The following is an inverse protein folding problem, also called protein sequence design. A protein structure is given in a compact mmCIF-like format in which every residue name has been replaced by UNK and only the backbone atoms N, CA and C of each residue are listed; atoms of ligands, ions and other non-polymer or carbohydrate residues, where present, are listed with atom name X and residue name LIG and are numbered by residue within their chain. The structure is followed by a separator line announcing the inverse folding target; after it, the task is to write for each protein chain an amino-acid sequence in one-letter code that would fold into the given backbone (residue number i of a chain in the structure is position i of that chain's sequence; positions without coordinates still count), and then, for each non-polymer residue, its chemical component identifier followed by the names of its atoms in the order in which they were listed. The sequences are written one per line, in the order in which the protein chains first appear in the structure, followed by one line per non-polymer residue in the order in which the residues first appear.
data_IF_815201765001
#
_entry.id   IF_815201765001
#
_cell.length_a   1.000
_cell.length_b   1.000
_cell.length_c   1.000
_cell.angle_alpha   90.00
_cell.angle_beta   90.00
_cell.angle_gamma   90.00
#
_symmetry.space_group_name_H-M   'P 1'
#
loop_
_entity.id
_entity.type
_entity.pdbx_description
1 polymer ?
#
# COMPACT_ATOMS: atom_id res chain seq x y z
N UNK A 1 -29.56 -57.72 -21.69
CA UNK A 1 -29.28 -56.89 -21.95
C UNK A 1 -27.88 -56.69 -22.73
N UNK A 2 -27.64 -56.29 -23.56
CA UNK A 2 -26.41 -55.92 -24.87
C UNK A 2 -25.71 -54.95 -24.13
N UNK A 3 -24.54 -55.02 -24.74
CA UNK A 3 -23.11 -54.12 -24.11
C UNK A 3 -23.11 -52.62 -24.14
N UNK A 4 -24.06 -52.35 -24.91
CA UNK A 4 -24.26 -50.91 -25.54
C UNK A 4 -24.94 -50.27 -24.48
N UNK A 5 -26.08 -50.75 -23.33
CA UNK A 5 -26.74 -50.20 -22.03
C UNK A 5 -25.55 -50.33 -20.99
N UNK A 6 -24.88 -50.81 -20.80
CA UNK A 6 -23.83 -50.84 -19.77
C UNK A 6 -22.77 -49.62 -20.18
N UNK A 7 -22.73 -49.29 -21.10
CA UNK A 7 -21.45 -47.96 -21.83
C UNK A 7 -22.01 -46.83 -21.29
N UNK A 8 -23.48 -46.89 -22.04
CA UNK A 8 -24.26 -45.12 -21.59
C UNK A 8 -24.32 -45.29 -20.58
N UNK A 9 -24.87 -46.28 -19.64
CA UNK A 9 -24.99 -45.86 -18.07
C UNK A 9 -23.37 -45.46 -17.05
N UNK A 10 -22.21 -45.79 -17.53
CA UNK A 10 -21.14 -45.59 -17.18
C UNK A 10 -20.65 -44.50 -17.35
N UNK A 11 -20.63 -43.82 -18.84
CA UNK A 11 -20.66 -42.98 -19.25
C UNK A 11 -21.34 -41.55 -18.75
N UNK A 12 -22.82 -41.67 -18.35
CA UNK A 12 -23.34 -40.58 -17.59
C UNK A 12 -22.88 -40.78 -15.87
N UNK A 13 -22.71 -41.73 -15.42
CA UNK A 13 -22.27 -41.47 -14.16
C UNK A 13 -20.88 -40.62 -13.97
N UNK A 14 -19.95 -40.87 -14.75
CA UNK A 14 -19.28 -40.06 -15.36
C UNK A 14 -19.09 -38.66 -15.38
N UNK A 15 -20.02 -38.24 -16.17
CA UNK A 15 -20.40 -36.77 -16.41
C UNK A 15 -21.11 -36.33 -14.92
N UNK A 16 -21.53 -37.32 -13.98
CA UNK A 16 -22.43 -36.51 -12.62
C UNK A 16 -21.51 -36.24 -11.81
N UNK A 17 -19.85 -37.02 -11.91
CA UNK A 17 -18.95 -37.06 -10.72
C UNK A 17 -18.21 -35.53 -10.82
N UNK A 18 -18.00 -34.77 -11.92
CA UNK A 18 -17.32 -33.48 -12.69
C UNK A 18 -18.38 -32.24 -11.86
N UNK A 19 -18.94 -32.16 -11.42
CA UNK A 19 -19.58 -31.15 -11.34
C UNK A 19 -19.52 -30.58 -9.38
N UNK A 20 -18.79 -31.12 -9.03
CA UNK A 20 -18.89 -30.96 -7.44
C UNK A 20 -17.22 -30.45 -7.15
N UNK A 21 -16.50 -29.35 -7.55
CA UNK A 21 -14.91 -29.16 -6.89
C UNK A 21 -15.03 -27.37 -7.50
N UNK A 22 -16.06 -27.18 -7.16
CA UNK A 22 -15.74 -25.26 -7.35
C UNK A 22 -15.59 -25.28 -6.10
N UNK A 23 -14.65 -25.49 -5.27
CA UNK A 23 -14.69 -24.50 -3.60
C UNK A 23 -15.47 -23.18 -3.47
N UNK A 24 -16.35 -23.32 -2.71
CA UNK A 24 -17.25 -22.02 -2.51
C UNK A 24 -15.63 -21.11 -2.24
N UNK A 25 -15.50 -19.76 -3.03
CA UNK A 25 -15.16 -18.48 -2.86
C UNK A 25 -15.60 -18.22 -1.52
N UNK A 26 -14.57 -18.64 -0.51
CA UNK A 26 -15.03 -18.53 1.26
C UNK A 26 -15.20 -16.84 1.08
N UNK A 27 -16.22 -16.33 1.66
CA UNK A 27 -15.99 -15.00 1.99
C UNK A 27 -15.99 -14.96 3.23
N UNK A 28 -15.08 -13.93 3.81
CA UNK A 28 -14.80 -13.42 5.40
C UNK A 28 -15.64 -12.81 6.07
N UNK A 29 -16.67 -13.44 6.46
CA UNK A 29 -18.34 -12.34 7.19
C UNK A 29 -16.95 -12.00 8.60
N UNK A 30 -17.65 -10.95 9.04
CA UNK A 30 -17.15 -10.34 10.60
C UNK A 30 -17.04 -11.47 11.80
N UNK A 31 -18.12 -12.10 11.26
CA UNK A 31 -19.05 -12.97 12.60
C UNK A 31 -17.31 -14.29 12.95
N UNK A 32 -17.06 -14.49 11.52
CA UNK A 32 -15.69 -15.42 11.66
C UNK A 32 -14.81 -15.44 12.01
N UNK A 33 -14.61 -13.79 11.44
CA UNK A 33 -13.00 -13.11 12.42
C UNK A 33 -13.09 -12.98 13.66
N UNK A 34 -14.40 -12.25 14.03
CA UNK A 34 -14.95 -12.19 15.80
C UNK A 34 -14.74 -13.94 16.39
N UNK A 35 -14.95 -14.97 16.19
CA UNK A 35 -15.21 -16.18 16.15
C UNK A 35 -13.39 -16.49 16.65
N UNK A 36 -12.49 -16.43 15.32
CA UNK A 36 -11.72 -16.78 15.55
C UNK A 36 -10.55 -15.93 16.20
N UNK A 37 -11.01 -14.62 17.11
CA UNK A 37 -10.60 -13.41 17.57
C UNK A 37 -9.08 -13.06 16.87
N UNK A 38 -8.98 -13.06 15.61
CA UNK A 38 -7.63 -12.72 14.81
C UNK A 38 -8.02 -11.98 13.73
N UNK A 39 -7.34 -10.71 13.62
CA UNK A 39 -7.54 -10.69 11.50
C UNK A 39 -6.10 -10.88 10.95
N UNK A 40 -6.15 -11.23 9.79
CA UNK A 40 -4.46 -11.03 9.44
C UNK A 40 -4.35 -10.06 8.23
N UNK A 41 -3.07 -9.59 8.06
CA UNK A 41 -2.54 -8.39 7.31
C UNK A 41 -1.86 -9.24 6.94
N UNK A 42 -1.62 -8.84 5.51
CA UNK A 42 -0.44 -8.90 4.14
C UNK A 42 0.53 -7.88 4.20
N UNK A 43 1.69 -8.13 4.86
CA UNK A 43 2.58 -7.11 4.70
C UNK A 43 4.00 -7.21 4.07
N UNK A 44 4.89 -6.15 3.89
CA UNK A 44 6.71 -6.61 3.24
C UNK A 44 7.54 -6.72 4.31
N UNK A 45 8.08 -7.95 4.73
CA UNK A 45 8.62 -7.41 5.76
C UNK A 45 10.21 -6.33 5.65
N UNK A 46 10.35 -6.03 4.51
CA UNK A 46 11.75 -4.93 4.77
C UNK A 46 10.95 -3.78 3.63
N UNK A 47 10.20 -3.39 3.83
CA UNK A 47 9.69 -1.51 3.55
C UNK A 47 9.22 -0.74 4.65
N UNK A 48 10.62 -0.32 4.97
CA UNK A 48 10.19 1.27 6.12
C UNK A 48 10.08 2.04 5.02
N UNK A 49 9.64 3.29 5.73
CA UNK A 49 8.85 3.36 6.77
C UNK A 49 7.40 2.84 6.83
N UNK A 50 7.18 1.63 5.96
CA UNK A 50 5.71 0.93 5.75
C UNK A 50 5.47 0.01 6.84
N UNK A 51 5.98 -0.89 6.35
CA UNK A 51 6.52 -2.11 7.01
C UNK A 51 7.70 -2.88 7.32
N UNK A 52 7.72 -3.32 8.50
CA UNK A 52 8.90 -4.36 8.49
C UNK A 52 9.02 -5.56 9.80
N UNK A 53 9.91 -6.88 9.32
CA UNK A 53 9.62 -7.67 10.33
C UNK A 53 10.65 -7.61 11.66
N UNK A 54 11.05 -6.11 11.78
CA UNK A 54 11.95 -6.18 12.98
C UNK A 54 10.78 -5.45 13.93
N UNK A 55 10.66 -6.00 15.43
CA UNK A 55 10.01 -5.89 16.21
C UNK A 55 9.80 -4.61 16.71
N UNK A 56 11.17 -4.15 17.08
CA UNK A 56 10.90 -2.92 17.24
C UNK A 56 11.29 -1.26 16.41
N UNK A 57 10.87 -1.75 15.33
CA UNK A 57 10.72 -0.82 14.06
C UNK A 57 9.62 -1.30 13.46
N UNK A 58 8.30 -1.98 13.40
CA UNK A 58 7.82 -2.77 12.75
C UNK A 58 6.90 -2.21 11.57
N UNK A 59 7.09 -0.38 11.40
CA UNK A 59 6.53 0.45 10.66
C UNK A 59 4.81 0.66 10.89
N UNK A 60 4.73 2.11 9.88
CA UNK A 60 3.58 3.05 10.25
C UNK A 60 2.36 1.79 10.14
N UNK A 61 1.88 1.42 8.73
CA UNK A 61 1.38 -0.16 8.74
C UNK A 61 0.70 -0.99 9.69
N UNK A 62 1.65 -1.63 9.83
CA UNK A 62 1.54 -2.80 10.98
C UNK A 62 0.79 -1.97 12.51
N UNK A 63 1.23 -0.68 12.84
CA UNK A 63 0.94 -0.41 14.07
C UNK A 63 -0.49 0.35 14.07
N UNK A 64 -0.62 1.04 12.71
CA UNK A 64 -2.35 1.41 12.33
C UNK A 64 -3.27 -0.08 12.29
N UNK A 65 -2.24 -1.36 11.87
CA UNK A 65 -3.42 -2.12 11.89
C UNK A 65 -3.52 -2.94 12.99
N UNK A 66 -2.30 -3.02 13.73
CA UNK A 66 -2.91 -3.24 15.27
C UNK A 66 -3.69 -2.65 16.41
N UNK A 67 -3.67 -1.02 15.87
CA UNK A 67 -4.42 -0.48 16.79
C UNK A 67 -6.43 -1.00 16.28
N UNK A 68 -5.95 -0.90 14.92
CA UNK A 68 -7.23 -1.21 14.17
C UNK A 68 -8.13 -2.41 14.66
N UNK A 69 -7.38 -3.66 14.79
CA UNK A 69 -7.39 -5.17 15.19
C UNK A 69 -8.11 -4.90 16.86
N UNK A 70 -7.20 -4.06 17.65
CA UNK A 70 -7.68 -3.54 18.93
C UNK A 70 -8.95 -2.98 18.88
N UNK A 71 -9.83 -2.09 18.12
CA UNK A 71 -10.52 -1.59 17.92
C UNK A 71 -11.72 -2.56 17.37
N UNK A 72 -11.32 -3.63 16.54
CA UNK A 72 -12.34 -4.93 16.49
C UNK A 72 -12.93 -5.68 17.45
N UNK A 73 -11.42 -5.81 18.43
CA UNK A 73 -11.15 -6.23 19.60
C UNK A 73 -11.16 -8.14 19.27
N UNK A 74 -9.92 -8.10 18.87
CA UNK A 74 -9.41 -9.26 17.56
C UNK A 74 -7.87 -8.50 17.86
N UNK A 75 -7.24 -9.85 17.97
CA UNK A 75 -5.71 -10.07 17.28
C UNK A 75 -5.03 -9.59 16.09
N UNK A 76 -4.12 -9.18 15.97
CA UNK A 76 -3.32 -9.01 14.91
C UNK A 76 -2.35 -10.06 14.62
N UNK A 77 -2.76 -11.04 13.33
CA UNK A 77 -1.73 -12.11 12.66
C UNK A 77 -1.05 -11.12 11.67
N UNK A 78 0.08 -10.95 11.00
CA UNK A 78 0.98 -10.70 10.27
C UNK A 78 1.44 -11.74 9.33
N UNK A 79 0.81 -11.49 8.10
CA UNK A 79 1.84 -12.69 6.72
C UNK A 79 2.61 -11.38 5.98
N UNK A 80 3.69 -11.83 6.21
CA UNK A 80 4.61 -11.94 5.63
C UNK A 80 5.00 -12.23 3.99
N UNK A 81 5.19 -11.03 2.68
CA UNK A 81 4.86 -11.14 1.90
C UNK A 81 6.02 -10.63 0.75
N UNK A 82 6.84 -11.53 -0.04
CA UNK A 82 8.00 -10.49 -1.02
C UNK A 82 7.68 -11.29 -2.34
N UNK A 83 7.71 -10.89 -3.21
CA UNK A 83 7.19 -9.80 -3.80
C UNK A 83 4.98 -9.79 -4.05
N UNK A 84 5.19 -8.56 -3.77
CA UNK A 84 3.03 -8.04 -3.86
C UNK A 84 2.44 -8.89 -4.64
N UNK A 85 3.20 -9.64 -5.54
CA UNK A 85 2.19 -10.62 -6.62
C UNK A 85 2.17 -12.10 -5.95
N UNK A 86 2.61 -12.23 -4.60
CA UNK A 86 2.67 -13.12 -3.51
C UNK A 86 1.54 -12.73 -2.57
N UNK A 87 1.02 -11.42 -2.50
CA UNK A 87 -0.17 -11.42 -1.86
C UNK A 87 -1.72 -11.94 -1.87
N UNK A 88 -1.58 -12.62 -3.84
CA UNK A 88 -2.76 -13.29 -4.20
C UNK A 88 -2.59 -14.65 -3.70
N UNK A 89 -1.28 -15.16 -2.96
CA UNK A 89 -1.45 -16.65 -2.76
C UNK A 89 -1.29 -16.50 -1.29
N UNK A 90 -1.06 -15.79 -0.51
CA UNK A 90 -1.54 -15.43 1.19
C UNK A 90 -2.96 -15.29 1.40
N UNK A 91 -3.35 -16.24 2.02
CA UNK A 91 -4.73 -15.84 2.72
C UNK A 91 -5.07 -15.03 3.67
N UNK A 92 -4.49 -13.54 3.76
CA UNK A 92 -4.89 -12.41 4.49
C UNK A 92 -6.21 -11.95 4.21
N UNK A 93 -7.02 -11.52 4.87
CA UNK A 93 -7.88 -10.59 5.62
C UNK A 93 -7.75 -9.10 4.88
N UNK A 94 -7.28 -8.21 5.27
CA UNK A 94 -6.55 -6.75 5.08
C UNK A 94 -5.45 -6.79 4.50
N UNK A 95 -5.16 -5.24 3.62
CA UNK A 95 -4.24 -4.46 3.47
C UNK A 95 -4.13 -2.94 3.46
N UNK A 96 -3.09 -2.54 3.86
CA UNK A 96 -3.27 -1.37 4.45
C UNK A 96 -2.48 -0.21 3.80
N UNK A 97 -1.77 -0.42 2.20
CA UNK A 97 -1.71 -0.02 1.15
C UNK A 97 -2.95 0.46 0.18
N UNK A 98 -4.03 0.40 -0.18
CA UNK A 98 -4.59 -0.08 -1.08
C UNK A 98 -5.04 1.16 -1.65
N UNK A 99 -4.80 1.94 -2.75
CA UNK A 99 -4.89 2.64 -3.35
C UNK A 99 -6.89 2.74 -3.54
N UNK A 100 -7.14 3.64 -3.43
CA UNK A 100 -8.88 4.07 -3.37
C UNK A 100 -8.96 4.79 -4.27
N UNK A 101 -9.02 4.16 -5.82
CA UNK A 101 -9.36 4.59 -6.99
C UNK A 101 -10.32 3.72 -7.68
N UNK A 102 -11.42 4.19 -8.48
CA UNK A 102 -12.90 3.78 -8.50
C UNK A 102 -12.13 3.02 -9.74
N UNK A 103 -12.67 1.46 -9.75
CA UNK A 103 -13.05 0.45 -11.09
C UNK A 103 -10.81 0.06 -11.22
N UNK A 104 -10.13 0.01 -9.99
CA UNK A 104 -9.17 -0.85 -9.92
C UNK A 104 -8.65 -1.45 -9.23
N UNK A 105 -9.69 -1.91 -7.98
CA UNK A 105 -9.49 -3.05 -7.09
C UNK A 105 -10.37 -4.00 -7.63
N UNK A 106 -9.68 -5.45 -8.11
CA UNK A 106 -10.63 -6.46 -8.30
C UNK A 106 -11.30 -7.05 -7.36
N UNK A 107 -12.77 -7.05 -7.83
CA UNK A 107 -13.70 -7.69 -7.39
C UNK A 107 -14.04 -8.24 -5.75
N UNK A 108 -12.71 -8.71 -5.90
CA UNK A 108 -12.49 -9.85 -4.17
C UNK A 108 -11.78 -8.94 -3.20
N UNK A 109 -11.61 -7.35 -3.55
CA UNK A 109 -11.09 -6.38 -2.85
C UNK A 109 -12.12 -5.21 -2.50
N UNK A 110 -12.96 -5.32 -1.28
CA UNK A 110 -13.31 -3.76 -0.85
C UNK A 110 -12.78 -2.85 -0.03
N UNK A 111 -13.03 -2.08 0.09
CA UNK A 111 -12.21 -0.68 0.43
C UNK A 111 -12.80 -0.12 1.90
N UNK A 112 -11.99 0.06 2.48
CA UNK A 112 -12.93 1.04 3.63
C UNK A 112 -12.92 2.28 3.14
N UNK A 113 -13.81 3.71 3.80
CA UNK A 113 -13.35 4.63 4.18
C UNK A 113 -11.47 4.89 4.08
N UNK A 114 -11.58 5.78 3.40
CA UNK A 114 -9.80 6.30 3.19
C UNK A 114 -9.25 6.77 4.66
N UNK A 115 -8.43 6.67 5.11
CA UNK A 115 -7.27 7.21 6.29
C UNK A 115 -6.44 8.25 6.05
N UNK A 116 -6.03 8.42 4.87
CA UNK A 116 -4.66 8.98 4.51
C UNK A 116 -4.37 9.49 2.84
N UNK A 117 -4.15 10.63 2.62
CA UNK A 117 -3.73 10.90 1.26
C UNK A 117 -2.16 11.03 0.94
N UNK A 118 -1.75 9.89 -0.02
CA UNK A 118 -0.30 9.72 -0.06
C UNK A 118 0.12 10.39 -1.60
N UNK A 119 0.87 10.35 -1.93
CA UNK A 119 1.28 10.50 -3.38
C UNK A 119 3.03 10.22 -3.70
N UNK A 120 3.64 10.87 -4.71
CA UNK A 120 4.78 11.11 -5.15
C UNK A 120 5.05 12.41 -5.09
N UNK A 121 5.84 13.24 -3.68
CA UNK A 121 6.32 14.62 -3.82
C UNK A 121 7.54 14.83 -4.69
N UNK A 122 8.36 15.83 -4.58
CA UNK A 122 9.51 16.02 -4.80
C UNK A 122 10.43 16.51 -3.48
N UNK A 123 11.72 15.81 -3.79
CA UNK A 123 12.94 15.77 -2.60
C UNK A 123 13.96 16.82 -3.00
N UNK A 124 14.16 17.67 -2.82
CA UNK A 124 15.92 18.18 -2.98
C UNK A 124 16.83 18.31 -2.15
N UNK A 125 17.74 18.45 -2.35
CA UNK A 125 19.21 18.77 -1.91
C UNK A 125 19.11 19.36 -0.84
N UNK A 126 19.59 19.59 0.20
CA UNK A 126 20.28 21.06 1.34
C UNK A 126 20.45 22.21 0.43
N UNK A 127 20.22 23.04 -0.01
CA UNK A 127 20.65 23.99 -0.47
C UNK A 127 20.24 24.30 -2.12
N UNK A 128 19.53 23.53 -2.38
CA UNK A 128 19.28 23.07 -3.74
C UNK A 128 17.67 23.66 -4.04
N UNK A 129 18.00 24.76 -4.73
CA UNK A 129 16.54 25.59 -5.61
C UNK A 129 15.67 24.54 -5.68
N UNK A 130 14.07 24.78 -5.09
CA UNK A 130 13.34 23.77 -4.57
C UNK A 130 12.53 24.14 -6.21
N UNK A 131 11.11 23.80 -6.78
CA UNK A 131 10.22 24.01 -7.41
C UNK A 131 8.79 23.37 -7.25
N UNK A 132 8.00 24.44 -7.28
CA UNK A 132 6.48 23.84 -6.52
C UNK A 132 5.94 22.92 -7.19
N UNK A 133 6.24 22.18 -8.60
CA UNK A 133 5.27 21.71 -9.40
C UNK A 133 6.37 20.81 -10.51
N UNK A 134 6.30 19.32 -10.76
CA UNK A 134 6.93 18.60 -11.71
C UNK A 134 7.28 19.53 -12.96
N UNK A 135 6.12 20.03 -13.59
CA UNK A 135 6.51 21.19 -15.01
C UNK A 135 7.31 22.34 -14.61
N UNK A 136 7.67 22.39 -13.66
CA UNK A 136 8.73 23.51 -13.19
C UNK A 136 10.09 23.20 -12.98
N UNK A 137 9.95 21.95 -12.96
CA UNK A 137 11.56 21.59 -13.40
C UNK A 137 12.35 21.62 -14.39
N UNK A 138 13.61 22.25 -14.47
CA UNK A 138 14.20 22.70 -15.18
C UNK A 138 14.76 21.57 -15.92
N UNK A 139 15.13 22.14 -17.89
CA UNK A 139 16.10 21.23 -18.51
C UNK A 139 17.55 21.11 -17.89
N UNK A 140 18.15 19.16 -17.73
CA UNK A 140 19.17 19.25 -17.00
C UNK A 140 19.52 19.10 -15.99
N UNK A 141 18.37 19.22 -15.52
CA UNK A 141 17.43 19.15 -13.76
C UNK A 141 17.83 17.27 -13.26
N UNK A 142 18.92 16.74 -12.86
CA UNK A 142 18.74 15.21 -12.88
C UNK A 142 17.78 14.69 -11.31
N UNK A 143 16.84 13.95 -12.16
CA UNK A 143 15.80 13.33 -11.07
C UNK A 143 15.76 12.26 -10.77
N UNK A 144 15.60 11.87 -9.86
CA UNK A 144 15.95 10.11 -9.27
C UNK A 144 14.32 10.08 -9.58
N UNK A 145 14.18 8.69 -10.30
CA UNK A 145 12.78 7.99 -10.31
C UNK A 145 13.22 6.99 -9.80
N UNK A 146 11.95 6.43 -9.51
CA UNK A 146 11.38 4.65 -9.72
C UNK A 146 11.45 4.53 -11.37
N UNK A 147 11.86 3.27 -11.60
CA UNK A 147 11.49 2.89 -12.72
C UNK A 147 10.50 2.41 -13.67
N UNK A 148 10.20 2.79 -14.67
CA UNK A 148 8.81 2.22 -15.02
C UNK A 148 7.86 3.08 -14.07
N UNK A 149 7.85 4.10 -13.40
CA UNK A 149 6.79 4.79 -12.78
C UNK A 149 6.08 5.51 -13.54
N UNK A 150 4.71 5.87 -13.21
CA UNK A 150 3.85 7.32 -13.08
C UNK A 150 4.89 8.25 -13.19
N UNK A 151 5.69 8.78 -12.10
CA UNK A 151 6.77 9.77 -11.75
C UNK A 151 7.68 10.01 -12.91
N UNK A 152 8.11 8.83 -13.41
CA UNK A 152 9.18 8.82 -14.69
C UNK A 152 8.37 8.99 -15.94
N UNK A 153 7.43 8.96 -16.16
CA UNK A 153 6.54 9.70 -17.16
C UNK A 153 6.43 10.93 -17.21
N UNK A 154 5.88 11.29 -16.38
CA UNK A 154 5.57 13.12 -16.02
C UNK A 154 7.23 13.97 -15.87
N UNK A 155 7.88 13.32 -14.73
CA UNK A 155 9.50 13.89 -15.11
C UNK A 155 9.75 14.07 -16.83
N UNK A 156 10.04 12.68 -17.21
CA UNK A 156 10.39 12.93 -18.88
C UNK A 156 9.65 14.23 -19.42
N UNK A 157 8.40 14.32 -19.25
CA UNK A 157 7.72 15.50 -19.87
C UNK A 157 7.96 16.96 -19.65
N UNK A 158 8.79 16.97 -18.36
CA UNK A 158 9.52 17.95 -18.12
C UNK A 158 10.56 18.60 -18.88
N UNK A 159 11.23 17.66 -19.50
CA UNK A 159 12.46 17.99 -19.86
C UNK A 159 13.92 17.84 -19.28
N UNK A 160 13.40 17.52 -17.68
CA UNK A 160 14.65 16.79 -17.10
C UNK A 160 15.26 15.82 -17.28
N UNK A 161 16.96 15.73 -16.51
CA UNK A 161 17.11 14.21 -16.86
C UNK A 161 16.97 12.95 -15.52
N UNK A 162 16.08 11.94 -16.11
CA UNK A 162 15.76 11.08 -15.78
C UNK A 162 17.08 10.20 -15.36
N UNK A 163 16.99 10.14 -14.04
CA UNK A 163 17.95 8.77 -13.69
C UNK A 163 17.08 7.56 -12.03
N UNK A 164 17.52 6.24 -12.83
CA UNK A 164 16.47 5.10 -12.93
C UNK A 164 17.27 5.04 -11.61
N UNK A 165 16.45 3.80 -10.58
CA UNK A 165 16.52 3.28 -9.32
C UNK A 165 15.21 2.75 -9.21
N UNK A 166 15.90 1.19 -8.35
CA UNK A 166 14.99 0.25 -7.78
C UNK A 166 14.01 0.83 -6.77
N UNK A 167 14.67 1.60 -5.65
CA UNK A 167 14.02 1.65 -4.26
C UNK A 167 14.69 3.29 -3.62
N UNK A 168 13.39 3.76 -3.13
CA UNK A 168 13.25 5.23 -2.81
C UNK A 168 13.93 5.40 -2.33
N UNK A 169 14.74 4.86 -0.53
CA UNK A 169 16.03 4.75 -0.36
C UNK A 169 17.56 5.49 -0.96
N UNK A 170 17.86 4.28 -2.14
CA UNK A 170 18.37 4.50 -2.98
C UNK A 170 18.71 6.11 -3.60
N UNK A 171 17.07 6.52 -3.84
CA UNK A 171 17.47 7.66 -4.76
C UNK A 171 17.46 8.76 -3.05
N UNK A 172 17.28 8.54 -2.26
CA UNK A 172 17.59 9.71 -1.56
C UNK A 172 18.74 9.74 -0.68
N UNK A 173 19.30 8.33 -0.71
CA UNK A 173 20.90 8.34 -0.65
C UNK A 173 21.85 9.10 -2.02
N UNK A 174 21.27 8.97 -2.80
CA UNK A 174 21.67 9.59 -4.20
C UNK A 174 21.92 10.89 -4.14
N UNK A 175 20.74 11.67 -3.75
CA UNK A 175 19.76 13.05 -3.59
C UNK A 175 21.05 14.07 -2.19
N UNK A 176 21.38 12.91 -1.52
CA UNK A 176 22.01 13.26 -0.30
C UNK A 176 23.69 13.73 -0.31
N UNK A 177 24.39 12.65 -1.44
CA UNK A 177 25.52 12.43 -2.29
C UNK A 177 25.40 13.70 -3.06
N UNK A 178 24.51 14.30 -3.53
CA UNK A 178 24.62 15.34 -5.02
C UNK A 178 24.80 15.02 -6.10
N UNK A 179 24.80 13.30 -6.40
CA UNK A 179 24.72 12.69 -7.41
C UNK A 179 23.51 12.66 -8.63
N UNK A 180 22.06 13.19 -7.94
CA UNK A 180 20.78 13.78 -8.26
C UNK A 180 20.77 15.47 -7.66
N UNK A 181 20.06 15.64 -8.33
CA UNK A 181 19.04 17.29 -7.87
C UNK A 181 18.08 17.41 -6.84
N UNK A 182 17.48 16.38 -7.49
CA UNK A 182 15.83 15.94 -6.96
C UNK A 182 15.60 14.44 -7.09
N UNK A 183 14.50 14.28 -6.38
CA UNK A 183 13.78 12.88 -6.32
C UNK A 183 12.49 12.96 -6.47
N UNK A 184 11.98 12.40 -7.44
CA UNK A 184 10.41 11.75 -6.75
C UNK A 184 10.12 10.91 -6.05
N UNK A 185 9.75 11.20 -4.89
CA UNK A 185 9.35 10.19 -4.04
C UNK A 185 8.44 9.96 -2.84
N UNK A 186 7.49 9.08 -2.13
CA UNK A 186 6.89 9.29 -1.40
C UNK A 186 6.90 9.97 -0.03
N UNK A 187 6.08 11.26 0.11
CA UNK A 187 6.20 11.80 1.60
C UNK A 187 6.65 11.18 2.54
N UNK A 188 6.23 9.86 2.62
CA UNK A 188 6.24 9.18 3.81
C UNK A 188 8.22 8.53 4.20
N UNK A 189 8.30 8.49 2.69
CA UNK A 189 10.00 8.10 2.89
C UNK A 189 10.94 8.88 3.04
N UNK A 190 10.71 10.40 2.05
CA UNK A 190 11.20 11.92 2.65
C UNK A 190 11.31 11.91 4.05
N UNK A 191 10.09 11.73 4.71
CA UNK A 191 9.87 12.15 6.55
C UNK A 191 11.14 11.02 7.09
N UNK A 192 10.46 9.91 6.90
CA UNK A 192 11.65 9.00 7.87
C UNK A 192 12.87 8.43 7.35
N UNK A 193 13.70 9.39 6.09
CA UNK A 193 14.68 9.29 5.77
C UNK A 193 15.13 11.00 6.32
N UNK A 194 14.27 11.69 6.43
CA UNK A 194 14.89 13.28 7.48
C UNK A 194 14.89 12.57 8.93
N UNK A 195 14.00 11.55 9.98
CA UNK A 195 14.25 11.31 10.93
C UNK A 195 15.21 10.62 11.23
N UNK A 196 15.86 9.74 10.39
CA UNK A 196 16.81 8.75 10.41
C UNK A 196 18.10 9.20 10.38
N UNK A 197 18.08 10.61 9.68
CA UNK A 197 19.53 11.08 9.05
C UNK A 197 19.16 12.62 9.10
N UNK A 198 19.68 13.05 10.64
CA UNK A 198 19.59 14.44 10.94
C UNK A 198 20.35 15.77 10.22
N UNK A 199 21.30 14.86 10.22
CA UNK A 199 22.68 15.62 9.75
C UNK A 199 22.62 16.02 8.34
N UNK A 200 21.59 15.23 7.68
CA UNK A 200 21.12 15.10 6.28
C UNK A 200 20.15 15.37 5.33
N UNK A 201 19.56 16.34 6.00
CA UNK A 201 18.25 16.20 5.51
C UNK A 201 17.80 16.65 4.12
N UNK A 202 16.97 16.26 3.72
CA UNK A 202 16.21 16.36 2.13
C UNK A 202 15.19 17.55 2.32
N UNK A 203 14.85 18.74 1.42
CA UNK A 203 13.57 19.39 1.09
C UNK A 203 12.57 18.34 1.10
N UNK A 204 11.61 18.58 1.48
CA UNK A 204 10.23 18.35 1.21
C UNK A 204 9.53 19.15 0.27
N UNK A 205 9.18 18.92 -0.72
CA UNK A 205 7.90 20.03 -1.86
C UNK A 205 6.45 18.82 -2.46
N UNK A 206 5.43 19.41 -1.67
CA UNK A 206 4.36 18.27 -1.92
C UNK A 206 3.96 18.74 -3.74
N UNK A 207 5.04 18.45 -4.25
CA UNK A 207 4.73 18.63 -6.14
C UNK A 207 3.19 18.13 -6.66
N UNK A 208 2.95 16.66 -5.84
CA UNK A 208 1.88 15.85 -6.50
C UNK A 208 0.45 16.76 -6.63
N UNK A 209 0.80 17.72 -5.25
CA UNK A 209 -0.70 18.63 -5.14
C UNK A 209 -1.06 19.09 -6.55
N UNK A 210 -0.10 19.30 -7.52
CA UNK A 210 -0.56 19.67 -9.05
C UNK A 210 -0.34 18.79 -10.08
N UNK A 211 -0.46 17.19 -9.25
CA UNK A 211 -0.29 15.92 -10.47
C UNK A 211 -1.26 15.21 -9.92
N UNK A 212 -2.56 15.18 -10.55
CA UNK A 212 -3.40 14.16 -9.96
C UNK A 212 -2.92 12.52 -10.22
N UNK A 213 -2.19 11.99 -11.10
CA UNK A 213 -1.75 10.83 -11.40
C UNK A 213 -0.83 10.86 -10.27
N UNK A 214 -0.09 11.33 -9.63
CA UNK A 214 0.71 11.30 -8.34
C UNK A 214 0.24 11.50 -6.97
N UNK A 215 -1.26 11.53 -7.14
CA UNK A 215 -1.93 12.19 -5.63
C UNK A 215 -2.95 11.01 -5.54
N UNK A 216 -2.96 10.58 -4.68
CA UNK A 216 -4.01 9.70 -4.02
C UNK A 216 -4.51 9.34 -2.79
N UNK A 217 -5.44 8.84 -2.38
CA UNK A 217 -5.66 8.41 -1.04
C UNK A 217 -5.63 7.02 -0.94
N UNK A 218 -5.49 6.93 0.73
CA UNK A 218 -5.52 5.15 1.27
C UNK A 218 -6.10 5.14 1.51
N UNK A 219 -6.72 3.49 1.87
CA UNK A 219 -7.59 2.76 2.12
C UNK A 219 -7.25 1.18 2.50
N UNK A 220 -7.54 0.64 3.93
CA UNK A 220 -7.82 -0.86 3.75
C UNK A 220 -8.20 -0.90 2.57
N UNK A 221 -7.92 -2.30 2.27
CA UNK A 221 -8.37 -3.14 1.49
C UNK A 221 -8.81 -4.31 1.92
N UNK A 222 -10.28 -5.14 1.76
CA UNK A 222 -10.56 -5.65 2.32
C UNK A 222 -10.96 -7.16 1.60
N UNK A 223 -10.37 -8.56 1.89
CA UNK A 223 -10.50 -9.60 0.95
C UNK A 223 -11.86 -10.42 0.96
N UNK A 224 -12.18 -10.10 0.14
CA UNK A 224 -13.99 -10.69 0.65
C UNK A 224 -14.82 -10.59 1.57
N UNK A 225 -14.64 -8.99 1.95
CA UNK A 225 -15.15 -8.92 3.27
C UNK A 225 -16.95 -8.82 2.63
N UNK A 226 -17.55 -9.39 4.03
CA UNK A 226 -19.18 -8.94 3.78
C UNK A 226 -19.48 -7.46 4.37
N UNK A 227 -20.43 -7.02 4.27
CA UNK A 227 -20.93 -5.42 4.72
C UNK A 227 -20.74 -5.66 5.61
N UNK A 228 -20.95 -6.29 6.77
CA UNK A 228 -20.51 -5.60 8.51
C UNK A 228 -19.09 -6.08 9.12
N UNK A 229 -18.23 -6.31 7.86
CA UNK A 229 -16.46 -6.23 8.15
C UNK A 229 -16.77 -4.83 7.71
N UNK A 230 -16.98 -4.40 6.51
CA UNK A 230 -16.75 -3.80 6.16
C UNK A 230 -16.88 -2.04 7.16
N UNK A 231 -18.30 -2.04 7.24
CA UNK A 231 -18.79 -1.53 8.29
C UNK A 231 -18.20 -1.07 9.94
N UNK A 232 -17.54 -2.50 10.14
CA UNK A 232 -16.95 -2.37 11.43
C UNK A 232 -15.57 -1.81 11.17
N UNK A 233 -14.78 -2.04 10.08
CA UNK A 233 -13.87 -1.18 9.99
C UNK A 233 -13.44 -0.27 9.58
N UNK A 234 -14.59 1.01 8.50
CA UNK A 234 -14.95 2.24 8.77
C UNK A 234 -15.09 2.53 10.00
N UNK A 235 -15.91 2.53 11.15
CA UNK A 235 -16.18 2.76 12.32
C UNK A 235 -15.03 2.65 12.78
N UNK A 236 -13.98 2.22 12.78
CA UNK A 236 -12.73 1.74 13.80
C UNK A 236 -11.78 3.07 13.03
N UNK A 237 -11.71 2.93 11.89
CA UNK A 237 -10.50 3.88 11.04
C UNK A 237 -11.25 5.11 11.31
N UNK A 238 -12.49 5.30 11.57
CA UNK A 238 -13.09 7.02 11.29
C UNK A 238 -12.79 7.47 12.61
N UNK A 239 -12.62 6.87 14.34
CA UNK A 239 -12.40 6.41 15.41
C UNK A 239 -11.09 6.57 15.50
N UNK A 240 -9.87 5.91 14.98
CA UNK A 240 -8.62 6.35 15.00
C UNK A 240 -8.07 7.35 14.23
N UNK A 241 -8.82 8.03 13.07
CA UNK A 241 -8.67 9.66 12.95
C UNK A 241 -8.76 10.18 13.54
N UNK A 242 -10.22 10.03 14.20
CA UNK A 242 -10.82 11.05 15.10
C UNK A 242 -9.92 11.77 16.30
N UNK A 243 -9.46 10.40 17.11
CA UNK A 243 -8.54 10.55 18.35
C UNK A 243 -7.03 10.46 18.07
N UNK A 244 -6.95 10.76 16.83
CA UNK A 244 -5.32 11.07 16.84
C UNK A 244 -4.55 10.04 16.74
N UNK A 245 -4.61 8.30 17.04
CA UNK A 245 -4.04 7.47 16.99
C UNK A 245 -3.40 7.39 15.97
N UNK A 246 -3.59 7.72 14.64
CA UNK A 246 -3.07 7.59 13.23
C UNK A 246 -2.34 8.60 13.09
N UNK A 247 -2.19 9.94 13.22
CA UNK A 247 -1.30 11.03 13.37
C UNK A 247 -0.14 11.28 14.27
N UNK A 248 -0.64 10.29 15.40
CA UNK A 248 0.29 10.37 15.98
C UNK A 248 1.35 9.10 15.91
N UNK A 249 1.10 7.66 15.46
CA UNK A 249 1.72 6.98 14.94
C UNK A 249 2.38 7.62 13.16
N UNK A 250 2.61 7.80 12.55
CA UNK A 250 2.75 8.69 11.63
C UNK A 250 3.84 9.55 11.99
N UNK A 251 3.60 10.44 12.87
CA UNK A 251 4.70 10.99 13.80
C UNK A 251 5.72 10.51 14.13
N UNK A 252 6.03 9.35 14.67
CA UNK A 252 6.71 8.97 14.82
C UNK A 252 7.63 8.47 14.14
N UNK A 253 7.63 7.87 13.08
CA UNK A 253 7.95 7.78 11.48
C UNK A 253 8.56 9.21 10.77
N UNK A 254 8.37 10.06 11.45
CA UNK A 254 8.40 11.56 10.81
C UNK A 254 7.78 11.85 9.72
N UNK A 255 6.76 10.60 9.01
CA UNK A 255 5.55 11.60 8.57
C UNK A 255 4.63 12.26 8.85
N UNK A 256 4.89 13.43 7.88
CA UNK A 256 3.88 14.46 8.00
C UNK A 256 2.17 13.89 7.40
N UNK A 257 1.11 13.53 8.14
CA UNK A 257 0.08 12.99 8.03
C UNK A 257 -0.85 14.33 7.40
N UNK A 258 -1.47 13.63 6.31
CA UNK A 258 -2.48 14.60 5.02
C UNK A 258 -3.75 13.58 5.81
N UNK A 259 -4.50 14.33 6.00
CA UNK A 259 -5.87 13.47 5.71
C UNK A 259 -6.51 13.64 4.34
N UNK A 260 -7.23 12.33 3.97
CA UNK A 260 -8.14 12.26 2.82
C UNK A 260 -9.11 13.23 2.20
#
# INVERSE_FOLDING_TARGET
MTLRTLRSAMIILALVAVSVLAAPVHSRPYEEIRARGEISVCANPNALPYSSNRPETPGFQIEIARALAGRLGVRLQIEWIVPRMRAALVDCDILMDTIARPGIQPPSIRLSAPYQTGGVALAFAPGQPTVEAYRDLKSGTRVGVMTNSVASMIVSKSGARMVPFGFEDEMLEALAKGEVDAAAVSPASIGYYNLTNPARTVALVHAEDSEPELKWVVAVGLRRADAPLVDAVNAAVAALVADGTIAGIYARYGVDYRRP
#
